data_IF_044252497302
#
_entry.id   IF_044252497302
#
_cell.length_a   1.000
_cell.length_b   1.000
_cell.length_c   1.000
_cell.angle_alpha   90.00
_cell.angle_beta   90.00
_cell.angle_gamma   90.00
#
_symmetry.space_group_name_H-M   'P 1'
#
loop_
_entity.id
_entity.type
_entity.pdbx_description
1 polymer ?
#
# COMPACT_ATOMS: atom_id res chain seq x y z
N UNK A 1 32.56 15.15 -13.10
CA UNK A 1 32.66 13.81 -12.27
C UNK A 1 31.91 12.78 -13.35
N UNK A 2 32.72 11.73 -13.54
CA UNK A 2 32.39 10.72 -14.72
C UNK A 2 31.49 9.78 -13.59
N UNK A 3 30.40 8.78 -13.94
CA UNK A 3 29.42 8.17 -13.26
C UNK A 3 30.74 6.99 -12.81
N UNK A 4 31.27 6.49 -12.99
CA UNK A 4 32.38 5.62 -12.85
C UNK A 4 32.70 6.18 -11.60
N UNK A 5 32.66 7.70 -11.45
CA UNK A 5 33.71 7.89 -10.51
C UNK A 5 32.80 8.66 -8.98
N UNK A 6 31.28 8.63 -9.43
CA UNK A 6 30.40 8.97 -8.40
C UNK A 6 30.04 7.56 -7.38
N UNK A 7 30.57 7.72 -6.32
CA UNK A 7 30.35 6.48 -5.17
C UNK A 7 28.72 7.04 -4.77
N UNK A 8 27.88 6.26 -5.33
CA UNK A 8 26.68 6.06 -4.71
C UNK A 8 26.81 5.25 -3.53
N UNK A 9 26.36 6.14 -2.49
CA UNK A 9 26.30 5.50 -1.18
C UNK A 9 24.97 4.98 -0.65
N UNK A 10 25.16 3.81 -0.98
CA UNK A 10 23.47 2.86 -0.24
C UNK A 10 23.55 2.78 1.18
N UNK A 11 23.36 3.01 1.76
CA UNK A 11 23.30 3.40 2.84
C UNK A 11 21.35 2.81 3.21
N UNK A 12 20.84 2.74 2.37
CA UNK A 12 19.66 1.80 2.42
C UNK A 12 18.36 2.61 3.14
N UNK A 13 17.51 2.75 3.39
CA UNK A 13 16.26 3.34 4.44
C UNK A 13 15.61 2.77 4.69
N UNK A 14 14.25 2.97 5.78
CA UNK A 14 13.64 2.18 6.49
C UNK A 14 13.12 0.74 6.54
N UNK A 15 12.86 0.43 4.91
CA UNK A 15 12.32 -0.34 4.14
C UNK A 15 13.18 -1.73 3.86
N UNK A 16 14.83 -0.83 4.15
CA UNK A 16 15.81 -2.06 3.60
C UNK A 16 17.18 -1.72 3.96
N UNK A 17 18.22 -1.93 4.58
CA UNK A 17 19.79 -1.54 4.77
C UNK A 17 19.97 -1.46 3.22
N UNK A 18 20.41 -1.98 2.34
CA UNK A 18 20.42 -1.60 0.90
C UNK A 18 19.83 -1.67 -0.04
N UNK A 19 19.80 -0.96 -1.10
CA UNK A 19 18.93 -0.58 -2.12
C UNK A 19 19.05 -1.78 -3.11
N UNK A 20 20.11 -2.37 -3.08
CA UNK A 20 20.55 -3.78 -3.82
C UNK A 20 19.71 -5.01 -3.58
N UNK A 21 19.56 -5.14 -2.00
CA UNK A 21 18.65 -5.95 -1.15
C UNK A 21 17.25 -5.55 -0.77
N UNK A 22 16.77 -4.50 -1.84
CA UNK A 22 15.76 -4.26 -1.46
C UNK A 22 14.22 -4.87 -1.95
N UNK A 23 13.51 -5.70 -1.31
CA UNK A 23 12.29 -6.72 -1.53
C UNK A 23 11.14 -6.06 -2.53
N UNK A 24 11.85 -4.52 -2.72
CA UNK A 24 10.51 -3.73 -3.75
C UNK A 24 10.86 -4.30 -5.18
N UNK A 25 10.54 -4.09 -6.15
CA UNK A 25 10.84 -4.01 -7.81
C UNK A 25 11.01 -3.23 -8.36
N UNK A 26 10.61 -1.77 -7.39
CA UNK A 26 10.64 -0.47 -7.83
C UNK A 26 10.91 0.43 -6.45
N UNK A 27 11.90 1.41 -6.42
CA UNK A 27 11.80 2.24 -5.45
C UNK A 27 10.36 2.77 -4.65
N UNK A 28 10.61 2.42 -3.47
CA UNK A 28 8.99 3.04 -2.86
C UNK A 28 8.89 5.17 -3.26
N UNK A 29 10.00 5.38 -2.81
CA UNK A 29 10.06 7.32 -3.17
C UNK A 29 9.88 7.52 -4.67
N UNK A 30 10.60 6.58 -5.88
CA UNK A 30 10.27 7.14 -6.77
C UNK A 30 8.79 6.56 -7.39
N UNK A 31 7.66 5.68 -6.78
CA UNK A 31 6.68 5.87 -6.90
C UNK A 31 5.87 6.84 -7.04
N UNK A 32 4.77 7.51 -7.81
CA UNK A 32 4.53 8.70 -7.96
C UNK A 32 2.97 8.44 -6.47
N UNK A 33 3.24 9.64 -5.56
CA UNK A 33 2.70 9.28 -4.23
C UNK A 33 3.26 8.51 -3.22
N UNK A 34 4.62 8.43 -3.63
CA UNK A 34 5.65 7.84 -2.91
C UNK A 34 5.01 6.56 -1.35
N UNK A 35 6.10 6.52 -0.30
CA UNK A 35 5.99 5.47 0.61
C UNK A 35 4.28 6.15 1.32
N UNK A 36 3.75 6.96 1.35
CA UNK A 36 2.61 7.15 1.68
C UNK A 36 1.03 6.64 1.12
N UNK A 37 1.37 6.73 0.10
CA UNK A 37 0.34 6.29 -1.03
C UNK A 37 0.57 4.77 -0.86
N UNK A 38 1.63 3.91 -1.33
CA UNK A 38 1.85 2.75 -1.14
C UNK A 38 1.20 2.51 0.19
N UNK A 39 1.88 2.74 1.11
CA UNK A 39 1.16 2.13 3.13
C UNK A 39 -0.20 2.03 2.86
N UNK A 40 -0.77 3.26 2.23
CA UNK A 40 -2.03 3.50 2.26
C UNK A 40 -2.90 2.08 1.51
N UNK A 41 -2.39 2.38 0.06
CA UNK A 41 -2.71 1.06 -0.70
C UNK A 41 -2.60 -0.45 -0.36
N UNK A 42 -1.71 -0.41 0.55
CA UNK A 42 -1.35 -1.55 1.49
C UNK A 42 -2.37 -2.08 2.10
N UNK A 43 -2.86 -0.96 2.98
CA UNK A 43 -3.45 -1.31 4.33
C UNK A 43 -5.21 -1.14 3.87
N UNK A 44 -5.29 -0.46 2.92
CA UNK A 44 -7.06 -0.84 2.26
C UNK A 44 -7.15 -2.06 1.65
N UNK A 45 -6.46 -2.74 0.81
CA UNK A 45 -6.23 -4.01 0.23
C UNK A 45 -6.58 -5.30 1.30
N UNK A 46 -5.97 -4.89 2.35
CA UNK A 46 -5.99 -5.74 3.52
C UNK A 46 -7.30 -5.39 4.15
N UNK A 47 -7.68 -4.35 4.84
CA UNK A 47 -9.05 -4.05 5.25
C UNK A 47 -10.15 -4.86 3.77
N UNK A 48 -10.42 -4.55 3.20
CA UNK A 48 -10.82 -5.17 1.86
C UNK A 48 -10.75 -7.17 2.08
N UNK A 49 -9.39 -7.34 2.36
CA UNK A 49 -9.45 -8.58 1.98
C UNK A 49 -9.98 -9.40 3.46
N UNK A 50 -9.66 -8.75 4.83
CA UNK A 50 -10.35 -9.08 6.15
C UNK A 50 -12.08 -9.30 5.86
N UNK A 51 -12.46 -7.84 5.57
CA UNK A 51 -13.71 -7.50 5.62
C UNK A 51 -14.68 -9.02 4.29
N UNK A 52 -14.28 -9.15 3.28
CA UNK A 52 -14.83 -9.62 2.54
C UNK A 52 -14.40 -11.32 2.24
N UNK A 53 -12.95 -12.00 2.85
CA UNK A 53 -13.07 -13.01 2.85
C UNK A 53 -13.13 -14.00 4.30
N UNK A 54 -12.89 -13.33 5.29
CA UNK A 54 -12.68 -13.66 6.61
C UNK A 54 -14.21 -12.52 7.22
N UNK A 55 -15.31 -11.90 6.49
CA UNK A 55 -16.46 -11.14 7.63
C UNK A 55 -16.02 -10.77 8.48
N UNK A 56 -14.79 -9.83 8.85
CA UNK A 56 -14.77 -9.38 9.87
C UNK A 56 -15.47 -8.13 9.73
N UNK A 57 -15.88 -7.09 11.05
CA UNK A 57 -16.77 -6.24 11.11
C UNK A 57 -15.84 -5.10 10.97
N UNK A 58 -16.78 -3.68 11.00
CA UNK A 58 -15.85 -2.43 10.49
C UNK A 58 -14.94 -2.26 12.01
N UNK A 59 -15.70 -2.67 13.03
CA UNK A 59 -15.22 -2.24 14.40
C UNK A 59 -13.86 -3.02 14.66
N UNK A 60 -14.32 -4.70 14.32
CA UNK A 60 -12.94 -5.07 14.72
C UNK A 60 -11.38 -5.11 13.81
N UNK A 61 -11.97 -4.91 12.76
CA UNK A 61 -10.61 -3.82 11.59
C UNK A 61 -10.04 -3.12 12.41
N UNK A 62 -10.99 -1.58 12.50
CA UNK A 62 -10.89 -0.59 13.05
C UNK A 62 -9.69 -0.90 14.79
N UNK A 63 -9.96 -1.64 15.56
CA UNK A 63 -9.23 -1.55 16.57
C UNK A 63 -8.16 -2.73 16.14
N UNK A 64 -8.17 -3.76 15.26
CA UNK A 64 -7.09 -4.52 14.86
C UNK A 64 -5.82 -3.59 14.27
N UNK A 65 -6.17 -2.62 13.33
CA UNK A 65 -5.33 -1.51 12.25
C UNK A 65 -5.13 -0.25 13.86
N UNK A 66 -5.73 0.20 14.68
CA UNK A 66 -5.29 1.25 15.70
C UNK A 66 -5.89 2.20 15.16
N UNK A 67 -7.31 2.41 13.89
CA UNK A 67 -7.54 3.58 13.31
C UNK A 67 -9.39 3.50 13.03
N UNK A 68 -9.27 5.28 13.07
CA UNK A 68 -10.46 5.19 13.02
C UNK A 68 -11.99 4.13 12.58
N UNK A 69 -13.02 3.59 12.57
CA UNK A 69 -14.12 2.78 11.78
C UNK A 69 -14.35 4.03 10.50
N UNK A 70 -14.42 5.29 10.34
CA UNK A 70 -14.46 5.61 9.19
C UNK A 70 -13.27 5.91 8.53
N UNK A 71 -12.04 5.62 8.50
CA UNK A 71 -11.10 4.88 7.99
C UNK A 71 -11.13 3.85 7.19
N UNK A 72 -11.90 2.48 7.85
CA UNK A 72 -12.03 1.53 7.40
C UNK A 72 -13.43 1.44 6.52
N UNK A 73 -14.02 2.36 6.66
CA UNK A 73 -15.28 2.47 5.78
C UNK A 73 -15.16 2.81 4.55
N UNK A 74 -14.18 4.00 4.08
CA UNK A 74 -13.68 4.66 3.46
C UNK A 74 -12.94 3.93 2.08
N UNK A 75 -11.91 2.75 3.11
CA UNK A 75 -11.47 2.17 2.34
C UNK A 75 -12.20 1.06 1.81
N UNK A 76 -13.20 0.68 2.06
CA UNK A 76 -14.53 -0.32 2.07
C UNK A 76 -15.17 0.01 0.56
N UNK A 77 -15.70 1.38 0.63
CA UNK A 77 -16.47 1.84 0.11
C UNK A 77 -15.04 2.40 -1.28
N UNK A 78 -14.47 2.23 -1.55
CA UNK A 78 -12.92 2.49 -2.70
C UNK A 78 -13.21 1.56 -3.13
N UNK A 79 -12.93 0.26 -2.29
CA UNK A 79 -12.40 -1.13 -2.70
C UNK A 79 -14.26 -1.67 -3.69
N UNK A 80 -15.33 -1.77 -3.03
CA UNK A 80 -16.69 -1.73 -3.90
C UNK A 80 -16.77 -0.93 -5.27
N UNK A 81 -16.34 0.49 -4.93
CA UNK A 81 -16.20 1.34 -6.52
C UNK A 81 -15.21 0.87 -7.58
N UNK A 82 -14.47 0.11 -7.13
CA UNK A 82 -13.25 -0.79 -7.87
C UNK A 82 -13.98 -1.43 -8.56
N UNK A 83 -14.57 -2.72 -7.51
CA UNK A 83 -14.78 -3.64 -7.98
C UNK A 83 -16.38 -3.75 -9.33
N UNK A 84 -17.49 -3.12 -8.56
CA UNK A 84 -18.34 -1.72 -9.83
C UNK A 84 -17.53 -1.45 -10.91
N UNK A 85 -16.44 -0.70 -11.28
CA UNK A 85 -16.21 -0.68 -11.98
C UNK A 85 -15.58 -1.61 -13.31
N UNK A 86 -14.55 -2.82 -12.26
CA UNK A 86 -14.74 -3.98 -13.55
C UNK A 86 -15.47 -4.81 -13.70
N UNK A 87 -16.19 -4.41 -13.26
CA UNK A 87 -17.74 -5.37 -13.69
C UNK A 87 -18.43 -4.56 -15.18
N UNK A 88 -18.50 -3.60 -14.94
CA UNK A 88 -19.04 -2.43 -15.98
C UNK A 88 -18.05 -2.53 -16.97
N UNK A 89 -16.88 -3.06 -16.86
CA UNK A 89 -15.44 -3.36 -18.05
C UNK A 89 -15.86 -4.48 -18.78
N UNK A 90 -16.12 -5.38 -18.62
CA UNK A 90 -16.41 -6.66 -19.39
C UNK A 90 -17.73 -6.91 -19.96
N UNK A 91 -18.51 -6.09 -19.50
CA UNK A 91 -19.68 -5.79 -20.55
C UNK A 91 -19.89 -5.31 -22.21
#
# INVERSE_FOLDING_TARGET
MRPEFCRYRDEGCEMAESCLNCPFARCIYDEPGGKQLWMRKSRDREIARLSISEGKKVKEISEMFGISERTVQRALKTAQNKRVSRVHRVD
#
